data_IF_158758771020
#
_entry.id   IF_158758771020
#
_cell.length_a   1.000
_cell.length_b   1.000
_cell.length_c   1.000
_cell.angle_alpha   90.00
_cell.angle_beta   90.00
_cell.angle_gamma   90.00
#
_symmetry.space_group_name_H-M   'P 1'
#
loop_
_entity.id
_entity.type
_entity.pdbx_description
1 polymer ?
#
# COMPACT_ATOMS: atom_id res chain seq x y z
N UNK A 1 -14.45 0.09 24.29
CA UNK A 1 -14.72 -1.05 25.45
C UNK A 1 -13.15 -1.74 25.60
N UNK A 2 -12.19 -1.75 24.80
CA UNK A 2 -10.90 -2.15 24.55
C UNK A 2 -10.17 -1.41 24.37
N UNK A 3 -9.10 -0.93 25.44
CA UNK A 3 -8.62 0.46 25.29
C UNK A 3 -7.24 0.10 24.18
N UNK A 4 -7.83 -0.25 23.00
CA UNK A 4 -6.62 -0.47 21.78
C UNK A 4 -6.86 0.74 20.86
N UNK A 5 -4.90 0.75 20.99
CA UNK A 5 -4.92 1.66 19.46
C UNK A 5 -4.00 1.77 18.42
N UNK A 6 -4.69 0.79 17.77
CA UNK A 6 -4.58 0.01 16.39
C UNK A 6 -5.63 -0.91 15.75
N UNK A 7 -5.58 -1.35 14.61
CA UNK A 7 -7.05 -2.06 14.31
C UNK A 7 -6.08 -2.89 13.14
N UNK A 8 -7.19 -3.88 13.11
CA UNK A 8 -7.52 -5.32 11.80
C UNK A 8 -8.37 -5.98 11.92
N UNK A 9 -8.66 -5.72 10.34
CA UNK A 9 -9.67 -7.08 9.88
C UNK A 9 -9.95 -8.04 9.00
N UNK A 10 -10.00 -9.24 9.32
CA UNK A 10 -10.04 -10.65 8.71
C UNK A 10 -11.07 -10.24 6.93
N UNK A 11 -10.42 -9.56 6.50
CA UNK A 11 -11.26 -8.99 5.04
C UNK A 11 -11.50 -10.26 4.40
N UNK A 12 -10.64 -10.90 4.35
CA UNK A 12 -10.81 -12.08 3.48
C UNK A 12 -12.64 -13.07 3.69
N UNK A 13 -12.06 -13.33 5.29
CA UNK A 13 -13.63 -13.98 6.05
C UNK A 13 -14.56 -13.42 5.52
N UNK A 14 -14.27 -11.75 6.09
CA UNK A 14 -15.41 -11.12 6.10
C UNK A 14 -16.22 -11.39 4.62
N UNK A 15 -15.68 -10.91 3.61
CA UNK A 15 -15.82 -10.72 1.95
C UNK A 15 -16.36 -12.39 1.62
N UNK A 16 -15.75 -13.60 1.81
CA UNK A 16 -16.46 -14.71 1.55
C UNK A 16 -17.21 -14.96 2.49
N UNK A 17 -17.63 -14.85 3.48
CA UNK A 17 -18.84 -14.62 4.52
C UNK A 17 -19.90 -13.95 3.59
N UNK A 18 -20.26 -13.15 2.74
CA UNK A 18 -21.22 -12.25 1.66
C UNK A 18 -21.74 -11.02 2.57
N UNK A 19 -21.38 -10.99 3.62
CA UNK A 19 -21.80 -9.92 4.66
C UNK A 19 -22.02 -8.56 3.92
N UNK A 20 -20.51 -8.00 3.39
CA UNK A 20 -20.20 -7.24 2.97
C UNK A 20 -21.12 -6.74 1.79
N UNK A 21 -20.96 -7.93 0.67
CA UNK A 21 -22.61 -7.99 -0.30
C UNK A 21 -24.14 -7.93 0.23
N UNK A 22 -24.17 -8.30 1.64
CA UNK A 22 -25.82 -8.60 1.98
C UNK A 22 -25.69 -6.94 2.69
N UNK A 23 -25.08 -6.35 3.07
CA UNK A 23 -24.91 -4.95 3.79
C UNK A 23 -24.86 -3.42 3.11
N UNK A 24 -24.17 -3.75 1.57
CA UNK A 24 -23.37 -3.23 0.84
C UNK A 24 -22.33 -2.23 1.61
N UNK A 25 -22.04 -2.74 2.28
CA UNK A 25 -20.52 -1.79 2.95
C UNK A 25 -19.36 -2.79 2.78
N UNK A 26 -18.00 -2.48 2.69
CA UNK A 26 -16.52 -2.93 2.89
C UNK A 26 -16.31 -2.13 4.20
N UNK A 27 -14.97 -2.54 4.75
CA UNK A 27 -13.89 -2.49 5.90
C UNK A 27 -13.14 -1.54 5.13
N UNK A 28 -13.09 -1.41 4.01
CA UNK A 28 -11.74 -0.26 3.59
C UNK A 28 -11.36 0.95 3.78
N UNK A 29 -12.99 1.97 4.31
CA UNK A 29 -13.48 3.11 4.39
C UNK A 29 -12.72 3.11 5.73
N UNK A 30 -12.65 2.19 6.36
CA UNK A 30 -12.54 2.14 8.03
C UNK A 30 -10.98 2.27 8.22
N UNK A 31 -10.26 1.75 7.46
CA UNK A 31 -8.84 1.67 7.52
C UNK A 31 -7.88 2.56 7.22
N UNK A 32 -8.67 3.28 5.80
CA UNK A 32 -8.57 4.95 5.40
C UNK A 32 -8.46 5.81 6.48
N UNK A 33 -9.27 5.71 6.95
CA UNK A 33 -10.08 7.03 8.55
C UNK A 33 -8.93 6.53 9.66
N UNK A 34 -8.79 5.35 9.91
CA UNK A 34 -8.21 4.93 11.27
C UNK A 34 -6.76 5.67 10.68
N UNK A 35 -6.53 5.31 9.41
CA UNK A 35 -4.74 5.60 9.52
C UNK A 35 -4.97 7.12 9.35
N UNK A 36 -5.17 7.99 8.96
CA UNK A 36 -5.70 9.54 8.81
C UNK A 36 -5.89 10.19 10.45
N UNK A 37 -6.97 9.16 11.02
CA UNK A 37 -6.64 9.21 12.71
C UNK A 37 -5.52 8.86 13.54
N UNK A 38 -4.57 8.91 12.87
CA UNK A 38 -3.31 8.47 13.57
C UNK A 38 -3.09 7.36 14.18
N UNK A 39 -4.25 6.05 13.73
CA UNK A 39 -4.38 5.20 14.60
C UNK A 39 -3.97 3.84 13.18
N UNK A 40 -2.76 3.30 13.25
CA UNK A 40 -2.47 2.14 12.55
C UNK A 40 -3.30 1.11 12.20
N UNK A 41 -3.44 1.00 11.31
CA UNK A 41 -5.00 0.77 10.40
C UNK A 41 -4.35 -0.70 9.09
N UNK A 42 -4.04 -2.21 9.43
CA UNK A 42 -4.05 -3.10 8.48
C UNK A 42 -5.37 -3.73 7.96
N UNK A 43 -5.09 -4.07 6.70
CA UNK A 43 -6.42 -4.84 6.12
C UNK A 43 -5.78 -6.56 5.90
N UNK A 44 -6.63 -7.20 5.72
CA UNK A 44 -6.19 -8.47 5.53
C UNK A 44 -5.62 -9.35 6.60
N UNK A 45 -6.09 -8.88 8.33
CA UNK A 45 -5.26 -9.57 9.18
C UNK A 45 -3.35 -9.76 9.03
N UNK A 46 -2.79 -9.03 8.25
CA UNK A 46 -1.39 -8.99 8.02
C UNK A 46 -0.69 -7.72 9.07
N UNK A 47 -0.41 -8.57 10.23
CA UNK A 47 0.00 -7.95 11.53
C UNK A 47 1.92 -7.51 10.80
N UNK A 48 2.35 -8.50 10.02
CA UNK A 48 3.75 -7.85 9.44
C UNK A 48 3.79 -6.69 8.72
N UNK A 49 2.60 -6.49 8.23
CA UNK A 49 2.42 -5.21 7.58
C UNK A 49 2.05 -3.93 8.29
N UNK A 50 0.98 -4.49 9.49
CA UNK A 50 0.65 -3.67 10.00
C UNK A 50 1.86 -3.15 11.57
N UNK A 51 2.71 -4.19 11.86
CA UNK A 51 3.73 -3.76 12.45
C UNK A 51 5.03 -2.22 11.68
N UNK A 52 5.23 -3.18 10.61
CA UNK A 52 5.73 -1.99 9.68
C UNK A 52 5.25 -0.73 9.79
N UNK A 53 3.84 -0.17 9.61
CA UNK A 53 2.94 0.81 9.44
C UNK A 53 3.09 1.23 10.43
N UNK A 54 2.86 0.87 11.93
CA UNK A 54 3.04 1.09 13.25
C UNK A 54 4.38 2.13 13.47
N UNK A 55 5.17 1.49 12.78
CA UNK A 55 6.55 2.20 13.35
C UNK A 55 6.94 3.19 12.36
N UNK A 56 6.05 3.33 11.05
CA UNK A 56 6.70 4.35 10.05
C UNK A 56 5.82 5.58 10.43
N UNK A 57 4.39 5.03 10.85
CA UNK A 57 3.46 6.19 10.77
C UNK A 57 4.21 6.93 12.05
N UNK A 58 4.52 6.33 13.58
CA UNK A 58 5.23 6.61 14.42
C UNK A 58 6.37 7.93 14.50
N UNK A 59 7.20 7.08 13.67
CA UNK A 59 8.49 8.38 13.35
C UNK A 59 8.39 8.48 12.59
N UNK A 60 6.95 8.98 11.51
CA UNK A 60 7.22 10.02 10.54
C UNK A 60 6.57 10.95 10.75
N UNK A 61 5.46 10.89 11.54
CA UNK A 61 3.97 11.51 11.43
C UNK A 61 2.79 11.71 10.20
N UNK A 62 3.29 10.66 9.55
CA UNK A 62 2.34 10.46 8.12
C UNK A 62 1.45 9.21 8.17
N UNK A 63 0.55 9.45 7.96
CA UNK A 63 -0.42 8.21 7.33
C UNK A 63 0.54 7.42 6.19
N UNK A 64 0.01 5.99 6.58
CA UNK A 64 1.32 5.22 5.63
C UNK A 64 0.02 4.33 4.55
N UNK A 65 0.35 4.60 3.36
CA UNK A 65 -0.30 3.83 2.23
C UNK A 65 0.09 1.76 2.51
N UNK A 66 -0.77 1.21 2.68
CA UNK A 66 -0.64 -0.66 2.42
C UNK A 66 -1.11 -0.96 0.91
N UNK A 67 -0.50 -1.48 0.11
CA UNK A 67 -1.28 -2.23 -0.86
C UNK A 67 0.04 -3.37 -1.35
N UNK A 68 -0.57 -3.95 -2.57
CA UNK A 68 -0.60 -5.05 -3.30
C UNK A 68 0.69 -4.91 -3.94
N UNK A 69 2.26 -5.35 -3.86
CA UNK A 69 3.16 -4.96 -5.46
C UNK A 69 2.76 -6.12 -5.99
N UNK A 70 2.67 -5.65 -7.21
CA UNK A 70 2.58 -6.47 -8.48
C UNK A 70 3.81 -5.83 -9.24
N UNK A 71 4.66 -6.78 -9.92
CA UNK A 71 5.62 -6.61 -10.72
C UNK A 71 5.03 -6.18 -12.41
N UNK A 72 5.08 -4.91 -13.01
CA UNK A 72 4.79 -4.81 -14.37
C UNK A 72 6.36 -5.00 -15.12
N UNK A 73 6.15 -5.87 -16.12
CA UNK A 73 6.98 -6.25 -17.22
C UNK A 73 7.19 -4.87 -18.21
N UNK A 74 8.17 -4.27 -18.41
CA UNK A 74 8.52 -4.01 -19.86
C UNK A 74 8.18 -4.19 -20.87
N UNK A 75 7.51 -3.04 -21.59
CA UNK A 75 6.77 -3.52 -22.95
C UNK A 75 5.74 -4.50 -22.62
N UNK A 76 4.75 -4.65 -21.62
CA UNK A 76 3.77 -5.36 -21.25
C UNK A 76 2.49 -5.05 -22.28
N UNK A 77 1.92 -5.76 -22.79
CA UNK A 77 1.15 -5.69 -23.67
C UNK A 77 -0.40 -5.60 -22.75
N UNK A 78 -1.17 -4.62 -23.06
CA UNK A 78 -2.81 -4.08 -22.54
C UNK A 78 -3.32 -5.46 -22.93
N UNK A 79 -4.12 -6.10 -21.56
CA UNK A 79 -5.69 -6.91 -21.99
C UNK A 79 -6.29 -6.83 -23.13
N UNK A 80 -6.63 -5.11 -23.80
CA UNK A 80 -7.25 -5.13 -24.78
C UNK A 80 -6.17 -5.42 -26.12
N UNK A 81 -5.07 -5.45 -26.34
CA UNK A 81 -4.21 -5.78 -27.23
C UNK A 81 -4.07 -7.40 -27.29
N UNK A 82 -4.43 -8.15 -25.55
CA UNK A 82 -4.65 -9.53 -25.94
C UNK A 82 -5.25 -9.86 -26.42
N UNK A 83 -6.67 -9.16 -26.85
CA UNK A 83 -7.99 -9.38 -26.83
C UNK A 83 -9.24 -9.80 -25.56
N UNK A 84 -8.42 -9.44 -24.34
CA UNK A 84 -9.15 -9.42 -23.65
C UNK A 84 -9.97 -9.07 -22.99
N UNK A 85 -11.47 -9.29 -22.42
CA UNK A 85 -12.40 -8.49 -21.80
C UNK A 85 -11.92 -6.87 -20.84
N UNK A 86 -12.45 -5.79 -21.01
CA UNK A 86 -11.61 -4.83 -20.04
C UNK A 86 -12.69 -4.72 -18.79
N UNK A 87 -12.82 -6.25 -18.57
CA UNK A 87 -13.34 -6.30 -16.52
C UNK A 87 -12.00 -6.73 -15.92
N UNK A 88 -10.51 -7.08 -16.79
CA UNK A 88 -9.79 -7.25 -15.60
C UNK A 88 -8.66 -5.68 -16.00
N UNK A 89 -8.44 -5.25 -14.67
CA UNK A 89 -7.46 -4.26 -14.42
C UNK A 89 -6.44 -3.95 -15.03
N UNK A 90 -6.07 -2.92 -15.73
CA UNK A 90 -4.87 -2.51 -16.87
C UNK A 90 -4.22 -1.49 -16.47
N UNK A 91 -2.91 -1.40 -16.06
CA UNK A 91 -1.97 -0.19 -16.24
C UNK A 91 -2.66 0.19 -17.61
N UNK A 92 -2.95 1.41 -17.28
CA UNK A 92 -3.22 2.97 -18.35
C UNK A 92 -1.90 2.77 -19.46
N UNK A 93 -0.51 3.04 -18.31
CA UNK A 93 0.69 3.12 -18.69
C UNK A 93 1.17 2.12 -19.23
N UNK A 94 2.52 2.33 -20.26
CA UNK A 94 3.02 1.18 -20.33
C UNK A 94 4.58 2.04 -20.22
N UNK A 95 5.37 1.26 -19.38
CA UNK A 95 6.98 1.17 -19.12
C UNK A 95 7.66 0.85 -20.20
N UNK A 96 9.00 1.10 -20.42
CA UNK A 96 9.86 0.87 -20.82
C UNK A 96 10.94 0.22 -20.32
N UNK A 97 10.96 0.12 -18.62
CA UNK A 97 11.86 -0.78 -17.96
C UNK A 97 10.78 -1.78 -16.83
N UNK A 98 10.63 -2.37 -16.03
CA UNK A 98 10.23 -3.04 -15.51
C UNK A 98 9.94 -1.97 -14.18
N UNK A 99 8.40 -1.87 -13.81
CA UNK A 99 8.13 -1.33 -12.39
C UNK A 99 7.38 -1.65 -11.45
N UNK A 100 7.17 -1.37 -10.17
CA UNK A 100 6.57 -1.64 -9.49
C UNK A 100 4.88 -1.25 -9.50
N UNK A 101 4.23 -1.76 -9.14
CA UNK A 101 2.72 -1.54 -9.02
C UNK A 101 2.05 -2.08 -8.06
N UNK A 102 1.75 -0.85 -6.45
CA UNK A 102 0.73 -0.93 -5.50
C UNK A 102 -0.04 -0.87 -5.46
N UNK A 103 -0.82 -1.73 -5.42
CA UNK A 103 -2.80 -1.19 -5.43
C UNK A 103 -3.73 -1.74 -4.08
N UNK A 104 -4.32 -1.22 -3.52
CA UNK A 104 -5.22 -1.72 -2.35
C UNK A 104 -6.30 -0.84 -2.35
N UNK A 105 -7.73 -0.86 -1.75
CA UNK A 105 -8.18 0.25 -1.86
C UNK A 105 -8.84 0.75 -0.06
N UNK A 106 -7.55 0.75 0.62
CA UNK A 106 -7.35 1.39 1.85
C UNK A 106 -6.17 2.53 1.64
N UNK A 107 -6.59 3.70 0.52
CA UNK A 107 -5.93 5.00 0.69
C UNK A 107 -5.67 5.96 1.15
N UNK A 108 -4.99 6.78 1.38
CA UNK A 108 -4.81 7.25 2.86
C UNK A 108 -4.56 9.16 2.00
N UNK A 109 -5.01 9.84 2.90
CA UNK A 109 -4.68 11.16 2.52
C UNK A 109 -4.18 12.36 3.25
N UNK A 110 -3.51 11.56 4.11
CA UNK A 110 -2.15 12.72 5.09
C UNK A 110 -0.97 11.98 4.79
N UNK A 111 -0.38 11.53 3.80
CA UNK A 111 1.18 10.68 3.54
C UNK A 111 2.16 12.21 3.58
N UNK A 112 1.92 13.32 3.37
CA UNK A 112 2.69 14.65 3.28
C UNK A 112 2.67 15.31 5.03
N UNK A 113 1.77 14.16 5.78
CA UNK A 113 1.85 14.45 7.14
C UNK A 113 0.66 14.90 8.42
N UNK A 114 0.74 14.45 9.30
CA UNK A 114 -0.83 14.62 10.39
C UNK A 114 -0.77 16.31 10.35
N UNK A 115 0.21 17.19 10.08
CA UNK A 115 -0.02 18.41 10.38
C UNK A 115 -0.17 19.12 9.05
N UNK A 116 0.03 18.38 8.34
CA UNK A 116 -0.18 19.18 6.54
C UNK A 116 -1.90 18.87 5.92
N UNK A 117 -1.90 19.75 4.79
CA UNK A 117 -2.95 19.82 4.50
C UNK A 117 -3.47 18.24 3.89
N UNK A 118 -4.73 17.91 4.05
CA UNK A 118 -4.71 16.49 3.26
C UNK A 118 -4.73 16.73 1.71
N UNK A 119 -4.56 15.33 1.17
CA UNK A 119 -4.47 15.54 -0.02
C UNK A 119 -5.90 15.43 -0.82
N UNK A 120 -6.03 15.48 -1.74
CA UNK A 120 -7.63 15.83 -2.79
C UNK A 120 -8.04 14.32 -3.26
N UNK A 121 -9.23 14.49 -2.60
CA UNK A 121 -9.63 12.58 -2.86
C UNK A 121 -11.01 12.74 -3.19
N UNK A 122 -11.39 12.09 -3.68
CA UNK A 122 -13.07 11.69 -4.16
C UNK A 122 -13.46 10.68 -3.52
N UNK A 123 -14.63 10.51 -3.27
CA UNK A 123 -15.44 9.04 -2.67
C UNK A 123 -15.98 8.26 -3.93
N UNK A 124 -15.59 6.88 -3.85
CA UNK A 124 -15.78 6.08 -4.58
C UNK A 124 -16.62 4.58 -4.24
N UNK A 125 -17.29 4.16 -5.26
CA UNK A 125 -17.71 3.24 -5.02
C UNK A 125 -16.89 1.86 -4.77
N UNK A 126 -16.94 0.94 -3.88
CA UNK A 126 -15.85 -0.20 -4.23
C UNK A 126 -16.26 -1.43 -5.32
N UNK A 127 -17.57 -0.78 -5.88
CA UNK A 127 -17.76 -2.16 -6.58
C UNK A 127 -18.59 -1.30 -8.11
N UNK A 128 -18.38 -1.95 -9.26
CA UNK A 128 -19.36 -1.77 -9.97
C UNK A 128 -20.61 -1.84 -10.23
N UNK A 129 -21.26 -1.92 -9.53
CA UNK A 129 -22.70 -2.38 -8.78
C UNK A 129 -22.69 -0.83 -7.85
N UNK A 130 -22.04 -0.36 -7.54
CA UNK A 130 -22.29 0.83 -7.19
C UNK A 130 -22.66 1.20 -5.69
N UNK A 131 -21.96 -0.07 -4.84
CA UNK A 131 -22.30 0.55 -3.46
C UNK A 131 -20.79 -0.22 -2.66
N UNK A 132 -20.24 0.04 -1.21
CA UNK A 132 -19.45 0.08 -0.62
C UNK A 132 -18.85 1.71 -1.09
N UNK A 133 -17.89 2.12 -0.08
CA UNK A 133 -17.04 3.32 -0.68
C UNK A 133 -15.56 3.24 -0.41
N UNK A 134 -14.86 3.47 -0.75
CA UNK A 134 -13.64 4.04 -0.43
C UNK A 134 -12.92 5.57 -0.94
N UNK A 135 -11.80 5.90 -0.89
CA UNK A 135 -11.02 7.11 -1.01
C UNK A 135 -10.67 6.92 -2.95
N UNK A 136 -11.14 7.52 -3.75
CA UNK A 136 -10.02 7.90 -4.40
C UNK A 136 -9.04 9.07 -4.25
N UNK A 137 -7.33 9.07 -4.25
CA UNK A 137 -6.86 10.11 -3.59
C UNK A 137 -5.05 9.54 -4.60
N UNK A 138 -4.85 10.63 -5.12
CA UNK A 138 -3.65 10.58 -6.22
C UNK A 138 -2.39 10.56 -5.31
N UNK A 139 -1.85 9.49 -5.10
CA UNK A 139 -0.75 9.25 -3.82
C UNK A 139 0.34 9.67 -4.67
N UNK A 140 0.86 9.62 -6.07
CA UNK A 140 1.62 10.62 -7.26
C UNK A 140 1.39 12.05 -7.37
N UNK A 141 0.86 12.37 -6.27
CA UNK A 141 0.54 14.04 -6.93
C UNK A 141 1.76 14.58 -7.50
N UNK A 142 2.88 14.54 -7.31
CA UNK A 142 4.38 14.99 -7.56
C UNK A 142 4.83 13.70 -8.43
N UNK A 143 5.26 13.58 -9.68
CA UNK A 143 6.02 12.43 -10.09
C UNK A 143 7.57 13.27 -9.62
N UNK A 144 7.93 11.62 -9.28
CA UNK A 144 9.22 11.59 -8.72
C UNK A 144 9.68 11.69 -7.58
N UNK A 145 8.19 11.43 -6.64
CA UNK A 145 8.16 12.07 -5.29
C UNK A 145 8.64 10.46 -4.43
N UNK A 146 9.78 10.50 -3.49
CA UNK A 146 10.58 9.74 -2.92
C UNK A 146 9.60 8.97 -2.04
N UNK A 147 9.71 7.51 -1.99
CA UNK A 147 8.91 6.71 -0.97
C UNK A 147 9.99 6.13 -0.35
N UNK A 148 9.68 5.23 0.97
CA UNK A 148 10.06 4.32 1.96
C UNK A 148 9.30 3.03 1.91
N UNK A 149 9.36 1.99 1.01
CA UNK A 149 8.85 0.93 1.69
C UNK A 149 9.31 0.11 2.65
N UNK A 150 7.98 -0.36 3.43
CA UNK A 150 8.56 -1.06 5.00
C UNK A 150 7.77 -2.20 4.85
N UNK A 151 8.24 -3.80 5.59
CA UNK A 151 7.89 -4.67 6.05
C UNK A 151 8.24 -5.48 6.69
N UNK A 152 7.97 -6.02 7.71
CA UNK A 152 8.48 -7.02 8.91
C UNK A 152 8.26 -8.59 7.53
N UNK A 153 8.97 -9.38 8.48
CA UNK A 153 8.90 -11.02 8.48
C UNK A 153 8.42 -11.46 9.32
N UNK A 154 7.77 -12.51 8.83
CA UNK A 154 6.49 -12.91 9.99
C UNK A 154 6.97 -13.45 11.20
N UNK A 155 8.05 -13.04 11.64
CA UNK A 155 8.53 -13.51 13.10
C UNK A 155 8.73 -12.07 13.91
N UNK A 156 8.54 -10.73 13.08
CA UNK A 156 8.88 -9.23 13.40
C UNK A 156 10.28 -9.10 13.84
N UNK A 157 11.05 -9.66 13.98
CA UNK A 157 12.62 -9.41 13.83
C UNK A 157 13.26 -8.61 12.99
N UNK A 158 12.88 -9.02 11.90
CA UNK A 158 13.82 -8.16 10.81
C UNK A 158 12.51 -7.20 9.96
N UNK A 159 12.95 -6.16 9.15
CA UNK A 159 11.95 -5.40 8.40
C UNK A 159 13.17 -5.27 7.24
N UNK A 160 12.43 -5.57 6.43
CA UNK A 160 13.18 -5.11 4.97
C UNK A 160 12.77 -4.08 4.52
N UNK A 161 12.82 -2.81 4.05
CA UNK A 161 13.30 -1.61 3.56
C UNK A 161 13.43 -0.99 2.20
N UNK A 162 13.06 -0.74 1.58
CA UNK A 162 13.83 -0.23 0.01
C UNK A 162 12.83 1.65 -0.20
N UNK A 163 13.58 1.72 -1.31
CA UNK A 163 13.36 3.43 -1.57
C UNK A 163 13.02 3.34 -3.13
N UNK A 164 11.74 4.26 -3.34
CA UNK A 164 11.61 4.34 -4.69
C UNK A 164 10.98 5.71 -4.96
N UNK A 165 10.72 5.83 -6.26
CA UNK A 165 9.92 7.09 -6.94
C UNK A 165 8.76 6.84 -7.53
N UNK A 166 7.58 7.85 -7.13
CA UNK A 166 6.32 7.59 -8.05
C UNK A 166 6.43 8.07 -9.29
N UNK A 167 6.02 7.20 -10.09
CA UNK A 167 5.61 7.37 -11.49
C UNK A 167 4.47 7.58 -12.02
N UNK A 168 3.65 7.63 -11.53
CA UNK A 168 1.91 7.99 -11.71
C UNK A 168 1.07 7.13 -11.01
N UNK A 169 -0.21 7.27 -11.02
CA UNK A 169 -1.43 6.85 -9.74
C UNK A 169 -2.72 6.77 -10.99
N UNK A 170 -3.29 5.76 -10.95
CA UNK A 170 -4.47 5.05 -11.81
C UNK A 170 -5.52 4.77 -10.31
N UNK A 171 -6.46 5.37 -11.29
CA UNK A 171 -8.17 4.74 -10.28
C UNK A 171 -8.88 3.75 -11.25
N UNK A 172 -8.68 2.63 -10.60
CA UNK A 172 -9.80 1.60 -11.27
C UNK A 172 -11.44 1.54 -11.30
N UNK A 173 -12.15 1.27 -11.97
CA UNK A 173 -13.16 1.11 -12.19
C UNK A 173 -14.27 -0.09 -10.95
N UNK A 174 -13.16 -1.17 -9.98
CA UNK A 174 -13.14 -1.64 -9.78
C UNK A 174 -12.58 -1.80 -8.31
N UNK A 175 -12.46 -2.75 -7.14
CA UNK A 175 -11.92 -2.78 -6.21
C UNK A 175 -10.82 -2.50 -5.99
N UNK A 176 -9.53 -2.51 -5.08
CA UNK A 176 -8.34 -2.04 -4.61
C UNK A 176 -7.64 -1.34 -6.03
N UNK A 177 -8.23 -0.01 -5.60
CA UNK A 177 -8.26 1.25 -5.93
C UNK A 177 -7.33 2.23 -4.79
N UNK A 178 -6.57 2.99 -4.81
CA UNK A 178 -5.81 3.19 -6.43
C UNK A 178 -4.60 2.29 -6.53
N UNK A 179 -4.03 2.60 -7.82
CA UNK A 179 -2.73 1.14 -8.05
C UNK A 179 -2.08 2.75 -8.36
N UNK A 180 -1.25 2.59 -7.47
CA UNK A 180 0.10 3.87 -8.03
C UNK A 180 1.74 2.86 -8.30
N UNK A 181 2.08 3.57 -9.18
CA UNK A 181 3.27 2.74 -10.02
C UNK A 181 4.96 3.26 -9.02
N UNK A 182 5.37 2.91 -8.76
CA UNK A 182 6.87 3.55 -8.17
C UNK A 182 8.12 2.44 -9.21
N UNK A 183 9.11 3.55 -9.56
CA UNK A 183 10.54 2.66 -9.85
C UNK A 183 11.17 2.86 -8.22
N UNK A 184 11.57 1.38 -7.95
CA UNK A 184 12.26 1.03 -7.36
C UNK A 184 14.15 0.93 -7.50
N UNK A 185 14.88 1.75 -6.63
CA UNK A 185 16.09 1.78 -6.24
C UNK A 185 16.62 0.32 -5.84
N UNK A 186 17.33 0.07 -7.05
CA UNK A 186 18.04 -1.75 -7.67
C UNK A 186 17.29 -2.63 -7.97
N UNK A 187 15.94 -2.20 -8.46
CA UNK A 187 15.28 -3.20 -9.44
C UNK A 187 13.81 -3.12 -9.07
N UNK A 188 12.72 -3.31 -9.56
CA UNK A 188 11.30 -3.62 -9.34
C UNK A 188 11.47 -5.34 -9.13
N UNK A 189 12.25 -5.70 -10.47
CA UNK A 189 11.92 -7.39 -10.42
C UNK A 189 12.92 -7.92 -9.22
N UNK A 190 14.35 -7.25 -9.16
CA UNK A 190 15.16 -7.75 -8.02
C UNK A 190 14.11 -7.53 -6.54
N UNK A 191 13.78 -6.32 -6.08
CA UNK A 191 13.31 -6.16 -5.06
C UNK A 191 11.92 -7.27 -4.95
N UNK A 192 11.28 -7.87 -5.55
CA UNK A 192 9.70 -8.81 -5.55
C UNK A 192 10.36 -9.79 -5.77
N UNK A 193 12.15 -10.30 -5.84
CA UNK A 193 12.73 -11.46 -5.38
C UNK A 193 13.04 -11.60 -4.30
N UNK A 194 13.57 -10.09 -3.56
CA UNK A 194 14.18 -10.48 -2.37
C UNK A 194 13.08 -10.60 -1.23
N UNK A 195 11.62 -9.92 -1.91
CA UNK A 195 10.68 -9.89 -0.85
C UNK A 195 10.37 -11.80 -0.74
N UNK A 196 10.13 -12.39 -1.62
CA UNK A 196 10.05 -13.84 -1.77
C UNK A 196 10.87 -14.63 -1.30
N UNK A 197 12.45 -13.98 -1.27
CA UNK A 197 13.31 -15.05 -1.19
C UNK A 197 13.77 -14.72 0.82
N UNK A 198 13.59 -14.31 1.38
CA UNK A 198 13.59 -13.10 2.83
C UNK A 198 11.85 -13.43 3.50
N UNK A 199 10.87 -14.38 2.75
CA UNK A 199 9.90 -14.73 3.45
C UNK A 199 8.85 -13.05 3.73
N UNK A 200 9.25 -12.29 3.15
CA UNK A 200 7.99 -11.43 3.32
C UNK A 200 7.15 -11.47 2.53
N UNK A 201 5.84 -11.32 3.26
CA UNK A 201 4.87 -11.38 2.51
C UNK A 201 4.23 -10.43 1.46
N UNK A 202 3.01 -10.75 0.97
CA UNK A 202 2.90 -9.49 0.20
C UNK A 202 2.39 -8.08 0.26
N UNK A 203 2.09 -7.79 0.99
CA UNK A 203 1.74 -6.48 1.73
C UNK A 203 2.91 -5.81 1.85
N UNK A 204 2.88 -4.17 1.47
CA UNK A 204 3.66 -3.26 1.72
C UNK A 204 3.39 -2.39 1.97
N UNK A 205 3.88 -1.63 3.48
CA UNK A 205 4.07 -0.13 4.05
C UNK A 205 4.65 0.87 3.18
N UNK A 206 3.64 2.29 3.14
CA UNK A 206 4.46 2.94 2.21
C UNK A 206 4.59 4.14 2.25
N UNK A 207 5.36 5.31 2.86
CA UNK A 207 5.40 6.29 3.26
C UNK A 207 6.45 7.13 2.73
N UNK A 208 5.91 8.74 2.08
CA UNK A 208 6.76 10.00 1.66
C UNK A 208 8.21 9.97 2.08
N UNK A 209 9.25 10.39 1.17
CA UNK A 209 10.91 10.62 1.92
C UNK A 209 11.27 9.56 1.96
N UNK A 210 12.57 9.33 2.00
CA UNK A 210 13.65 8.59 2.21
C UNK A 210 13.55 8.47 4.00
N UNK A 211 13.28 7.56 4.78
CA UNK A 211 13.51 7.07 6.10
C UNK A 211 14.14 5.92 6.51
N UNK A 212 15.22 5.04 5.62
CA UNK A 212 16.19 4.39 5.73
C UNK A 212 16.90 4.33 7.01
N UNK A 213 17.57 5.58 6.71
CA UNK A 213 18.47 5.94 8.35
C UNK A 213 17.78 5.70 9.77
N UNK A 214 16.30 6.69 9.61
CA UNK A 214 15.79 7.00 11.02
C UNK A 214 15.16 5.32 11.48
N UNK A 215 14.76 4.94 10.34
CA UNK A 215 14.21 3.55 10.41
C UNK A 215 15.23 2.22 10.96
N UNK A 216 16.95 2.36 10.69
CA UNK A 216 17.57 1.70 11.19
C UNK A 216 18.17 2.06 12.50
N UNK A 217 18.33 3.22 12.47
CA UNK A 217 18.64 3.43 14.41
C UNK A 217 16.88 3.51 15.04
N UNK A 218 15.50 3.01 14.60
CA UNK A 218 14.69 2.58 15.27
C UNK A 218 14.87 1.64 15.48
N UNK A 219 15.64 0.81 14.61
CA UNK A 219 15.58 -1.18 14.86
C UNK A 219 16.95 -1.03 15.94
N UNK A 220 17.74 -0.64 15.95
CA UNK A 220 18.76 -0.46 16.55
C UNK A 220 17.95 -0.20 18.50
N UNK A 221 16.94 0.67 18.10
CA UNK A 221 16.37 0.97 19.71
C UNK A 221 15.14 0.36 20.21
N UNK A 222 14.43 -0.45 19.17
CA UNK A 222 13.26 -1.28 19.41
C UNK A 222 13.93 -2.99 19.39
N UNK A 223 14.92 -3.40 18.88
CA UNK A 223 15.46 -4.43 18.93
C UNK A 223 15.55 -5.01 17.34
N UNK A 224 15.09 -4.61 16.49
CA UNK A 224 14.95 -5.31 15.27
C UNK A 224 15.95 -5.35 14.20
N UNK A 225 15.92 -5.91 13.22
CA UNK A 225 17.02 -5.98 11.95
C UNK A 225 16.61 -4.79 10.71
N UNK A 226 17.49 -4.02 10.21
CA UNK A 226 16.21 -2.99 9.34
C UNK A 226 17.21 -3.88 8.03
N UNK A 227 16.90 -4.78 7.33
CA UNK A 227 17.44 -5.28 5.83
C UNK A 227 17.04 -4.00 4.89
N UNK A 228 18.13 -3.19 4.60
CA UNK A 228 18.16 -2.12 2.95
C UNK A 228 18.49 -2.71 2.14
N UNK A 229 17.32 -3.04 1.01
CA UNK A 229 17.38 -3.34 0.00
C UNK A 229 17.61 -1.98 -1.17
N UNK A 230 18.98 -2.09 -2.09
CA UNK A 230 19.62 -1.11 -2.95
C UNK A 230 20.16 -2.19 -3.91
#
# INVERSE_FOLDING_TARGET
>A
KYDCNAFTTPCKELCASRLPQQNKCVPCMTHSLNKDDRIPSACEEDLAVWMAMMMMMYLTRQSVFMGNPVLVLAGSKTLEQLGMPKLLTQPGQTFDHDVLEIHHAVPVRRMRGFDQPEQKYELAHFTTQGWGAHYHVDMAEEEGQVVTFGRFNRQGTRMMVAVGHTLGCEFRPVYCSPAVYYEIEGGAREFRQALAKGGYGHHQAIIYGNHVKELQELGEIVGFEVEYFH
#
